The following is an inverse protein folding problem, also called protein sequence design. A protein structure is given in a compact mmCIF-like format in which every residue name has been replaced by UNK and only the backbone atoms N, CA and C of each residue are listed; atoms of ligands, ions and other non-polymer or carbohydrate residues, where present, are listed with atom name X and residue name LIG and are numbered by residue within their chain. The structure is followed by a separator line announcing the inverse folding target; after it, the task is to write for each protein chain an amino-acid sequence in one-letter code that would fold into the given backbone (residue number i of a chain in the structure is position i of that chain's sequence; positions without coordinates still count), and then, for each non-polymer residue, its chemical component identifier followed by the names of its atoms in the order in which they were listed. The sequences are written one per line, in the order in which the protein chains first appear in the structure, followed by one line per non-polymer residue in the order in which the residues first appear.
data_IF_800679775551
#
_entry.id   IF_800679775551
#
_cell.length_a   1.000
_cell.length_b   1.000
_cell.length_c   1.000
_cell.angle_alpha   90.00
_cell.angle_beta   90.00
_cell.angle_gamma   90.00
#
_symmetry.space_group_name_H-M   'P 1'
#
loop_
_entity.id
_entity.type
_entity.pdbx_description
1 polymer ?
#
# COMPACT_ATOMS: atom_id res chain seq x y z
N UNK A 1 4.74 -18.03 -0.51
CA UNK A 1 4.48 -17.36 0.18
C UNK A 1 2.97 -16.71 0.81
N UNK A 2 2.14 -16.61 1.78
CA UNK A 2 0.80 -17.07 1.88
C UNK A 2 0.45 -15.95 2.65
N UNK A 3 0.94 -14.02 1.92
CA UNK A 3 1.20 -12.99 2.51
C UNK A 3 -0.78 -12.66 2.21
N UNK A 4 -1.38 -12.11 3.39
CA UNK A 4 -2.47 -11.37 2.75
C UNK A 4 -2.01 -9.73 2.00
N UNK A 5 -1.97 -9.99 0.86
CA UNK A 5 -1.56 -8.56 0.08
C UNK A 5 -3.14 -7.84 -0.10
N UNK A 6 -2.49 -6.23 0.41
CA UNK A 6 -3.50 -5.51 0.24
C UNK A 6 -2.78 -4.39 -0.84
N UNK A 7 -3.30 -3.94 -1.92
CA UNK A 7 -3.23 -3.16 -3.28
C UNK A 7 -3.92 -1.67 -2.89
N UNK A 8 -3.11 -0.58 -2.90
CA UNK A 8 -3.73 0.57 -2.50
C UNK A 8 -3.18 1.06 -4.37
N UNK A 9 -4.56 1.46 -4.75
CA UNK A 9 -4.15 2.03 -6.29
C UNK A 9 -5.64 3.23 -6.16
N UNK A 10 -5.09 4.41 -6.95
CA UNK A 10 -6.38 5.59 -7.17
C UNK A 10 -6.84 5.27 -8.69
N UNK A 11 -5.96 4.94 -9.32
CA UNK A 11 -6.30 4.90 -10.76
C UNK A 11 -7.71 3.33 -10.61
N UNK A 12 -8.87 3.51 -11.29
CA UNK A 12 -10.09 2.36 -11.20
C UNK A 12 -9.43 1.23 -11.74
N UNK A 13 -8.64 1.35 -13.19
CA UNK A 13 -8.32 0.21 -13.74
C UNK A 13 -7.54 -0.52 -13.62
N UNK A 14 -6.58 -0.41 -12.93
CA UNK A 14 -5.31 -1.48 -12.14
C UNK A 14 -6.09 -2.07 -11.11
N UNK A 15 -7.09 -0.95 -10.33
CA UNK A 15 -6.97 -1.23 -9.01
C UNK A 15 -8.11 -2.48 -9.31
N UNK A 16 -9.14 -2.26 -10.44
CA UNK A 16 -10.06 -3.75 -10.52
C UNK A 16 -9.88 -4.91 -11.15
N UNK A 17 -8.20 -4.64 -12.26
CA UNK A 17 -7.88 -5.62 -12.30
C UNK A 17 -7.21 -6.46 -11.22
N UNK A 18 -6.88 -5.79 -9.96
CA UNK A 18 -6.11 -6.37 -8.85
C UNK A 18 -7.06 -6.93 -7.80
N UNK A 19 -8.98 -6.48 -7.73
CA UNK A 19 -10.09 -7.23 -7.54
C UNK A 19 -10.15 -8.53 -8.27
N UNK A 20 -9.42 -8.48 -9.17
CA UNK A 20 -10.30 -9.79 -10.32
C UNK A 20 -9.49 -11.04 -9.97
N UNK A 21 -7.84 -10.65 -9.75
CA UNK A 21 -6.83 -11.06 -9.64
C UNK A 21 -7.20 -11.83 -7.77
N UNK A 22 -8.27 -11.21 -7.48
CA UNK A 22 -8.56 -11.65 -5.66
C UNK A 22 -7.79 -10.90 -4.85
N UNK A 23 -7.03 -9.92 -5.03
CA UNK A 23 -6.12 -8.73 -4.13
C UNK A 23 -7.66 -8.26 -3.38
N UNK A 24 -6.97 -7.97 -2.09
CA UNK A 24 -7.81 -6.75 -1.26
C UNK A 24 -7.60 -5.34 -2.08
N UNK A 25 -8.40 -4.46 -2.40
CA UNK A 25 -8.12 -2.95 -2.82
C UNK A 25 -8.98 -2.10 -1.63
N UNK A 26 -7.94 -1.64 -1.43
CA UNK A 26 -8.88 0.02 0.04
C UNK A 26 -7.62 1.08 -0.08
N UNK A 27 -7.94 2.12 0.56
CA UNK A 27 -7.12 3.24 0.86
C UNK A 27 -5.99 3.35 2.06
N UNK A 28 -4.91 4.05 1.42
CA UNK A 28 -3.40 4.08 2.47
C UNK A 28 -4.46 4.38 3.62
N UNK A 29 -4.84 4.90 3.93
CA UNK A 29 -5.52 5.69 5.67
C UNK A 29 -6.17 4.35 6.52
N UNK A 30 -6.42 3.27 5.53
CA UNK A 30 -7.31 2.33 6.28
C UNK A 30 -6.04 1.20 6.19
N UNK A 31 -5.43 1.14 4.89
CA UNK A 31 -4.03 -0.40 4.91
C UNK A 31 -2.74 -0.02 6.40
N UNK A 32 -2.39 1.73 6.37
CA UNK A 32 -1.77 1.61 7.58
C UNK A 32 -1.82 1.42 8.92
N UNK A 33 -3.53 0.98 9.30
CA UNK A 33 -3.99 0.28 10.38
C UNK A 33 -3.76 -1.25 10.04
N UNK A 34 -3.24 -1.85 9.06
CA UNK A 34 -3.74 -3.57 8.95
C UNK A 34 -1.94 -3.43 8.82
N UNK A 35 -1.75 -2.92 7.98
CA UNK A 35 -0.40 -3.57 6.72
C UNK A 35 0.62 -3.59 8.30
N UNK A 36 1.65 -5.15 8.25
CA UNK A 36 3.01 -5.47 8.88
C UNK A 36 4.30 -5.08 7.73
N UNK A 37 3.94 -5.10 6.53
CA UNK A 37 5.06 -4.85 5.38
C UNK A 37 4.56 -3.82 4.21
N UNK A 38 4.84 -2.71 3.93
CA UNK A 38 4.59 -1.76 3.28
C UNK A 38 5.61 -1.73 2.07
N UNK A 39 5.17 -1.87 0.93
CA UNK A 39 5.58 -1.57 -0.69
C UNK A 39 5.61 -0.32 -1.53
N UNK A 40 5.94 0.40 -1.39
CA UNK A 40 5.58 1.91 -3.01
C UNK A 40 5.97 1.40 -4.06
N UNK A 41 5.04 1.20 -5.30
CA UNK A 41 5.56 0.56 -6.47
C UNK A 41 5.57 1.83 -7.30
N UNK A 42 4.73 3.05 -7.02
CA UNK A 42 3.42 3.60 -7.89
C UNK A 42 4.29 5.01 -8.48
N UNK A 43 6.11 4.78 -8.14
CA UNK A 43 6.48 6.35 -8.33
C UNK A 43 5.90 7.58 -8.57
N UNK A 44 5.11 7.53 -7.72
CA UNK A 44 4.42 9.26 -6.91
C UNK A 44 4.76 9.54 -5.21
N UNK A 45 5.51 10.75 -5.26
CA UNK A 45 5.58 11.85 -3.82
C UNK A 45 4.40 11.62 -3.52
N UNK A 46 4.47 11.56 -1.80
CA UNK A 46 3.61 11.67 -1.01
C UNK A 46 2.56 10.11 -0.99
N UNK A 47 3.21 9.18 -1.20
CA UNK A 47 2.04 7.90 -1.07
C UNK A 47 2.49 7.21 0.32
N UNK A 48 3.71 7.29 1.25
CA UNK A 48 3.50 7.50 2.85
C UNK A 48 3.61 8.85 3.46
N UNK A 49 3.21 9.08 3.98
CA UNK A 49 2.90 10.55 4.81
C UNK A 49 3.23 10.49 6.15
N UNK A 50 3.40 10.97 6.81
CA UNK A 50 3.56 11.65 8.25
C UNK A 50 1.86 10.55 9.19
N UNK A 51 1.25 11.13 8.68
CA UNK A 51 -0.16 10.66 9.36
C UNK A 51 -0.57 9.18 9.14
N UNK A 52 0.21 8.50 8.05
CA UNK A 52 0.32 7.22 7.89
C UNK A 52 1.18 6.40 8.54
N UNK A 53 2.36 7.15 9.25
CA UNK A 53 3.04 6.86 10.15
C UNK A 53 2.68 6.55 11.81
N UNK A 54 1.65 7.15 12.09
CA UNK A 54 0.86 6.79 13.16
C UNK A 54 -0.30 6.45 13.07
N UNK A 55 -0.45 6.10 12.15
CA UNK A 55 -1.21 5.06 12.45
C UNK A 55 -0.82 3.28 11.77
N UNK A 56 0.51 3.38 11.37
CA UNK A 56 1.14 1.73 11.23
C UNK A 56 1.33 1.33 12.94
N UNK A 57 1.62 -0.26 12.51
CA UNK A 57 1.95 -0.93 13.85
C UNK A 57 3.63 -0.88 14.12
N UNK A 58 3.84 -0.98 15.42
CA UNK A 58 5.28 -0.86 15.96
C UNK A 58 5.84 -2.27 14.95
N UNK A 59 7.17 -1.76 14.66
CA UNK A 59 7.83 -2.68 13.62
C UNK A 59 7.26 -2.89 12.60
N UNK A 60 6.38 -2.11 11.58
CA UNK A 60 5.91 -2.15 10.69
C UNK A 60 7.12 -2.23 9.47
N UNK A 61 7.54 -2.54 8.63
CA UNK A 61 8.72 -2.71 7.58
C UNK A 61 8.18 -1.46 6.24
N UNK A 62 9.17 -0.58 5.77
CA UNK A 62 8.56 0.17 4.64
C UNK A 62 9.71 -0.18 3.98
N UNK A 63 9.27 -0.57 2.24
CA UNK A 63 10.27 -0.64 1.52
C UNK A 63 9.62 0.41 0.00
N UNK A 64 10.73 0.77 -0.32
CA UNK A 64 10.04 1.63 -1.89
C UNK A 64 10.96 0.94 -2.84
N UNK A 65 10.11 0.41 -4.01
CA UNK A 65 10.44 -0.23 -4.89
C UNK A 65 10.44 0.94 -6.38
N UNK A 66 9.67 2.09 -6.14
CA UNK A 66 9.60 2.86 -7.13
C UNK A 66 10.50 4.00 -7.49
N UNK A 67 10.40 4.83 -8.54
CA UNK A 67 11.50 5.71 -8.85
C UNK A 67 11.59 6.61 -7.58
N UNK A 68 12.45 7.18 -7.17
CA UNK A 68 12.87 8.84 -6.59
C UNK A 68 12.99 9.61 -7.60
N UNK A 69 11.99 10.57 -7.31
CA UNK A 69 12.27 12.20 -8.57
C UNK A 69 12.95 13.12 -6.75
#
# INVERSE_FOLDING_TARGET
MGANVIITEVDPLPGLRAVMDGFRVMKMDEAAALGDIFCTATGMKDVIVGRHFDAMKDGAIISNTGHCP
#
